data_IF_045231440107
#
_entry.id   IF_045231440107
#
_cell.length_a   1.000
_cell.length_b   1.000
_cell.length_c   1.000
_cell.angle_alpha   90.00
_cell.angle_beta   90.00
_cell.angle_gamma   90.00
#
_symmetry.space_group_name_H-M   'P 1'
#
loop_
_entity.id
_entity.type
_entity.pdbx_description
1 polymer ?
#
# COMPACT_ATOMS: atom_id res chain seq x y z
N UNK A 1 -10.00 20.81 8.51
CA UNK A 1 -9.16 19.89 8.66
C UNK A 1 -7.92 19.40 7.65
N UNK A 2 -6.69 19.66 7.87
CA UNK A 2 -5.95 18.84 6.82
C UNK A 2 -5.61 17.97 6.71
N UNK A 3 -5.82 16.73 5.49
CA UNK A 3 -5.50 15.31 5.34
C UNK A 3 -3.98 14.93 6.02
N UNK A 4 -3.59 14.12 6.13
CA UNK A 4 -2.51 13.47 6.19
C UNK A 4 -2.10 12.89 4.88
N UNK A 5 -1.22 12.87 4.09
CA UNK A 5 -0.81 12.69 2.81
C UNK A 5 0.21 11.31 2.52
N UNK A 6 -0.84 10.46 2.02
CA UNK A 6 0.07 8.90 2.43
C UNK A 6 0.80 8.11 1.46
N UNK A 7 2.21 8.06 1.06
CA UNK A 7 2.09 7.49 -0.69
C UNK A 7 3.03 5.75 0.10
N UNK A 8 1.53 5.49 -0.67
CA UNK A 8 2.81 3.66 -0.37
C UNK A 8 3.11 3.17 -1.77
N UNK A 9 4.45 2.94 -1.43
CA UNK A 9 5.16 2.57 -2.79
C UNK A 9 5.77 0.79 -3.11
N UNK A 10 5.40 0.31 -3.82
CA UNK A 10 5.74 -1.33 -4.02
C UNK A 10 6.62 -1.44 -5.48
N UNK A 11 6.85 -2.59 -6.02
CA UNK A 11 7.91 -2.76 -6.98
C UNK A 11 6.90 -2.54 -8.21
N UNK A 12 5.60 -3.13 -8.99
CA UNK A 12 4.63 -2.91 -10.02
C UNK A 12 3.32 -2.06 -9.66
N UNK A 13 2.92 -2.10 -7.76
CA UNK A 13 2.03 -1.55 -7.42
C UNK A 13 0.41 -2.38 -8.26
N UNK A 14 1.14 -3.93 -7.71
CA UNK A 14 -0.16 -4.98 -8.29
C UNK A 14 -0.45 -5.51 -7.02
N UNK A 15 -0.02 -5.76 -6.06
CA UNK A 15 -0.62 -6.46 -4.78
C UNK A 15 0.05 -5.55 -3.74
N UNK A 16 1.22 -5.98 -3.32
CA UNK A 16 1.42 -5.29 -1.79
C UNK A 16 0.67 -3.61 -1.40
N UNK A 17 1.19 -2.99 -2.56
CA UNK A 17 0.86 -1.29 -2.28
C UNK A 17 -0.67 -1.07 -2.67
N UNK A 18 -1.52 -1.97 -3.25
CA UNK A 18 -2.42 -2.11 -3.33
C UNK A 18 -3.40 -2.54 -2.06
N UNK A 19 -3.63 -3.22 -1.92
CA UNK A 19 -3.81 -4.16 -0.01
C UNK A 19 -3.33 -3.09 0.65
N UNK A 20 -2.65 -2.40 0.69
CA UNK A 20 -2.41 -1.52 1.76
C UNK A 20 -2.85 -0.14 1.62
N UNK A 21 -2.96 0.21 0.44
CA UNK A 21 -4.21 1.37 0.05
C UNK A 21 -5.48 0.72 0.66
N UNK A 22 -6.04 -0.31 0.17
CA UNK A 22 -7.60 -0.88 0.65
C UNK A 22 -7.20 -0.42 2.47
N UNK A 23 -6.46 -0.98 3.06
CA UNK A 23 -6.69 -0.77 4.30
C UNK A 23 -6.28 0.39 4.93
N UNK A 24 -5.29 1.00 4.50
CA UNK A 24 -4.85 2.75 4.68
C UNK A 24 -6.41 3.68 4.65
N UNK A 25 -6.74 3.09 3.10
CA UNK A 25 -8.10 3.60 3.25
C UNK A 25 -9.24 3.97 4.25
N UNK A 26 -9.66 2.37 4.90
CA UNK A 26 -10.29 2.41 5.89
C UNK A 26 -10.26 2.56 6.97
N UNK A 27 -8.88 2.30 7.14
CA UNK A 27 -8.73 2.90 8.96
C UNK A 27 -7.93 4.41 8.85
N UNK A 28 -7.92 5.19 8.30
CA UNK A 28 -7.68 6.45 7.93
C UNK A 28 -9.04 6.90 7.45
N UNK A 29 -10.17 6.91 6.92
CA UNK A 29 -11.37 7.37 6.61
C UNK A 29 -11.63 9.11 6.78
N UNK A 30 -11.27 10.06 6.07
CA UNK A 30 -11.65 11.15 6.96
C UNK A 30 -10.68 11.87 7.50
N UNK A 31 -8.88 11.02 7.61
CA UNK A 31 -8.09 11.77 8.20
C UNK A 31 -6.88 11.90 7.48
N UNK A 32 -7.11 10.98 5.94
CA UNK A 32 -5.78 10.74 5.09
C UNK A 32 -6.55 10.70 3.71
N UNK A 33 -5.15 11.17 3.07
CA UNK A 33 -5.50 11.20 1.61
C UNK A 33 -4.65 10.15 1.04
N UNK A 34 -4.63 8.83 0.62
CA UNK A 34 -3.81 8.07 0.31
C UNK A 34 -3.50 7.66 -1.55
N UNK A 35 -2.11 7.61 -1.65
CA UNK A 35 -2.00 6.80 -3.32
C UNK A 35 -1.01 5.68 -3.14
N UNK A 36 -1.25 4.92 -3.95
CA UNK A 36 -0.40 4.05 -4.33
C UNK A 36 0.37 4.30 -5.87
N UNK A 37 1.82 4.17 -5.48
CA UNK A 37 2.57 3.28 -6.68
C UNK A 37 3.33 2.39 -6.68
N UNK A 38 3.80 2.00 -8.10
CA UNK A 38 5.21 1.44 -8.29
C UNK A 38 6.21 2.09 -9.07
N UNK A 39 7.27 1.48 -8.76
CA UNK A 39 8.64 1.82 -9.40
C UNK A 39 8.29 1.43 -11.33
N UNK A 40 7.51 0.87 -11.27
CA UNK A 40 7.29 0.05 -12.51
C UNK A 40 5.33 -0.03 -12.44
N UNK A 41 4.78 0.16 -13.82
CA UNK A 41 3.65 -0.02 -13.60
C UNK A 41 3.17 -1.43 -14.18
N UNK A 42 2.10 -2.71 -13.20
CA UNK A 42 1.61 -3.32 -13.73
C UNK A 42 0.54 -3.92 -13.81
N UNK A 43 -0.04 -4.16 -13.32
CA UNK A 43 -1.97 -4.54 -13.49
C UNK A 43 -2.08 -5.43 -12.01
N UNK A 44 -3.45 -5.02 -11.66
CA UNK A 44 -3.64 -4.75 -10.82
C UNK A 44 -3.65 -6.86 -9.94
N UNK A 45 -3.35 -7.39 -9.11
CA UNK A 45 -3.20 -9.11 -8.49
C UNK A 45 -4.93 -9.11 -8.43
N UNK A 46 -5.31 -10.13 -9.07
CA UNK A 46 -6.92 -10.27 -8.87
C UNK A 46 -6.95 -11.61 -7.74
N UNK A 47 -5.67 -11.99 -7.75
CA UNK A 47 -5.64 -13.19 -6.28
C UNK A 47 -5.90 -12.36 -4.64
N UNK A 48 -4.95 -10.79 -4.89
CA UNK A 48 -5.48 -9.92 -3.88
C UNK A 48 -5.77 -9.14 -3.77
N UNK A 49 -7.10 -8.74 -4.97
CA UNK A 49 -8.26 -8.09 -4.68
C UNK A 49 -9.69 -9.81 -4.19
N UNK A 50 -9.08 -10.39 -4.44
CA UNK A 50 -10.10 -11.85 -4.19
C UNK A 50 -9.93 -11.84 -2.50
N UNK A 51 -8.28 -11.59 -2.19
CA UNK A 51 -8.25 -11.77 -0.48
C UNK A 51 -8.64 -10.68 0.25
N UNK A 52 -8.41 -9.82 -0.24
CA UNK A 52 -8.94 -8.34 0.02
C UNK A 52 -10.61 -8.19 0.78
N UNK A 53 -11.44 -8.85 -0.95
CA UNK A 53 -13.11 -8.88 -0.78
C UNK A 53 -13.49 -9.87 0.61
N UNK A 54 -13.00 -10.94 0.94
CA UNK A 54 -12.91 -11.70 1.60
C UNK A 54 -12.90 -10.91 2.91
N UNK A 55 -12.41 -10.22 3.11
CA UNK A 55 -12.35 -8.84 4.70
C UNK A 55 -13.00 -7.83 4.43
N UNK A 56 -14.05 -7.49 3.17
CA UNK A 56 -15.29 -7.00 2.45
C UNK A 56 -14.38 -5.69 1.92
N UNK A 57 -13.28 -5.77 2.19
CA UNK A 57 -12.69 -4.25 1.71
C UNK A 57 -12.61 -4.47 0.06
N UNK A 58 -13.06 -3.91 -0.86
CA UNK A 58 -12.96 -3.92 -2.20
C UNK A 58 -11.86 -3.06 -3.11
N UNK A 59 -11.21 -3.53 -3.58
CA UNK A 59 -10.09 -2.93 -4.45
C UNK A 59 -10.08 -3.52 -6.07
N UNK A 60 -11.31 -3.95 -6.39
CA UNK A 60 -11.02 -4.39 -7.56
C UNK A 60 -11.33 -3.21 -8.90
N UNK A 61 -11.64 -2.13 -8.32
CA UNK A 61 -11.33 -0.74 -9.26
C UNK A 61 -10.30 -0.31 -9.43
N UNK A 62 -9.58 -0.63 -8.30
CA UNK A 62 -8.27 0.32 -8.36
C UNK A 62 -7.53 -0.26 -9.40
N UNK A 63 -6.24 0.52 -10.21
CA UNK A 63 -5.35 0.38 -10.86
C UNK A 63 -3.95 0.67 -11.06
N UNK A 64 -3.09 -0.06 -11.25
CA UNK A 64 -2.04 -0.28 -11.61
C UNK A 64 -1.48 1.18 -11.74
N UNK A 65 -0.08 1.61 -11.05
CA UNK A 65 0.45 3.37 -11.44
C UNK A 65 1.87 3.23 -11.06
N UNK A 66 2.38 3.65 -11.93
CA UNK A 66 3.85 4.33 -11.61
C UNK A 66 4.36 5.65 -10.64
N UNK A 67 5.25 5.57 -10.25
CA UNK A 67 5.85 6.68 -9.25
C UNK A 67 5.63 7.95 -10.12
N UNK A 68 5.69 8.11 -11.55
CA UNK A 68 5.81 9.25 -12.44
C UNK A 68 4.57 9.51 -12.89
N UNK A 69 3.39 8.49 -12.46
CA UNK A 69 2.17 8.81 -12.82
C UNK A 69 1.74 9.90 -11.36
N UNK A 70 2.50 9.75 -10.54
CA UNK A 70 1.61 10.16 -9.33
C UNK A 70 2.53 11.65 -8.69
N UNK A 71 3.17 11.80 -9.43
CA UNK A 71 4.66 12.94 -9.21
C UNK A 71 4.57 14.38 -8.57
N UNK A 72 3.25 14.44 -8.93
CA UNK A 72 2.76 15.81 -8.23
C UNK A 72 1.74 15.78 -7.35
N UNK A 73 1.51 14.91 -6.59
CA UNK A 73 1.52 14.51 -4.94
C UNK A 73 2.56 14.67 -4.05
N UNK A 74 2.62 15.39 -3.52
CA UNK A 74 3.60 15.34 -2.26
C UNK A 74 3.29 15.00 -1.14
N UNK A 75 3.66 14.22 -0.31
CA UNK A 75 3.10 13.00 0.52
C UNK A 75 3.53 13.57 2.31
N UNK A 76 2.94 13.77 2.91
CA UNK A 76 3.87 13.57 4.14
C UNK A 76 4.29 12.28 4.50
N UNK A 77 4.07 11.31 4.43
CA UNK A 77 4.58 10.34 4.46
C UNK A 77 4.42 9.25 3.33
N UNK A 78 5.83 8.63 3.12
CA UNK A 78 5.84 7.43 2.23
C UNK A 78 6.38 6.18 2.88
N UNK A 79 6.01 4.93 2.18
CA UNK A 79 5.90 3.81 3.09
C UNK A 79 6.30 2.84 1.84
N UNK A 80 7.77 2.47 2.21
CA UNK A 80 7.95 1.70 0.93
C UNK A 80 7.86 0.38 1.73
N UNK A 81 7.08 -0.55 0.70
CA UNK A 81 6.91 -2.28 0.77
C UNK A 81 7.54 -3.01 0.41
N UNK A 82 8.25 -2.57 -0.73
CA UNK A 82 9.47 -3.62 -1.44
C UNK A 82 10.71 -3.16 -1.00
N UNK A 83 11.74 -4.22 -1.12
CA UNK A 83 12.87 -3.31 -1.62
C UNK A 83 13.50 -2.85 -2.51
N UNK A 84 12.53 -3.43 -3.87
CA UNK A 84 13.10 -2.85 -5.54
C UNK A 84 12.81 -1.41 -4.64
N UNK A 85 11.80 -0.95 -4.24
CA UNK A 85 10.94 0.21 -4.09
C UNK A 85 12.03 1.18 -3.51
N UNK A 86 12.87 1.00 -2.51
CA UNK A 86 13.99 1.94 -2.03
C UNK A 86 14.52 2.83 -3.41
N UNK A 87 14.78 2.12 -4.52
CA UNK A 87 15.92 3.07 -5.41
C UNK A 87 14.69 4.17 -5.08
N UNK A 88 13.62 4.50 -5.04
CA UNK A 88 12.55 5.70 -5.52
C UNK A 88 12.43 6.41 -4.38
N UNK A 89 13.38 6.29 -3.02
CA UNK A 89 14.13 7.55 -1.63
C UNK A 89 14.34 9.04 -2.54
N UNK A 90 15.11 8.42 -3.63
CA UNK A 90 16.03 10.14 -3.86
C UNK A 90 15.69 11.06 -5.05
N UNK A 91 14.10 10.30 -5.46
CA UNK A 91 13.29 11.30 -6.28
C UNK A 91 11.87 11.73 -5.35
N UNK A 92 12.02 11.64 -4.57
CA UNK A 92 10.21 11.75 -4.07
C UNK A 92 10.54 13.39 -3.61
N UNK A 93 9.28 13.77 -3.84
CA UNK A 93 8.87 15.10 -3.94
C UNK A 93 8.56 15.22 -2.33
N UNK A 94 9.09 16.60 -2.26
CA UNK A 94 8.91 17.23 -0.53
C UNK A 94 9.86 16.96 0.36
N UNK A 95 9.25 16.62 1.58
CA UNK A 95 10.62 16.43 2.55
C UNK A 95 9.49 15.40 3.49
N UNK A 96 9.23 14.18 3.11
CA UNK A 96 8.50 13.24 3.73
C UNK A 96 8.60 11.93 4.69
N UNK A 97 8.44 11.85 5.66
CA UNK A 97 8.88 11.06 6.43
C UNK A 97 8.54 9.33 5.87
N UNK A 98 9.40 9.10 5.81
CA UNK A 98 9.92 7.85 4.87
C UNK A 98 10.18 6.45 6.13
N UNK A 99 9.02 5.70 5.98
CA UNK A 99 8.86 4.56 6.46
C UNK A 99 9.40 3.21 5.54
N UNK A 100 10.32 2.25 6.04
CA UNK A 100 10.51 0.89 5.50
C UNK A 100 10.06 -0.13 5.93
N UNK A 101 9.12 -1.08 5.44
CA UNK A 101 8.66 -2.56 6.19
C UNK A 101 8.19 -3.18 4.88
N UNK A 102 8.97 -3.82 4.19
CA UNK A 102 9.20 -4.79 3.26
C UNK A 102 8.18 -5.85 3.78
N UNK A 103 7.19 -6.12 2.74
CA UNK A 103 5.99 -7.01 2.99
C UNK A 103 6.65 -8.61 2.15
N UNK A 104 6.13 -9.57 1.84
CA UNK A 104 7.15 -10.49 1.21
C UNK A 104 6.41 -10.97 -0.56
N UNK A 105 7.11 -11.53 -1.18
CA UNK A 105 6.85 -11.48 -2.78
C UNK A 105 6.31 -12.74 -2.49
N UNK A 106 5.01 -12.69 -3.70
CA UNK A 106 3.69 -13.75 -3.91
C UNK A 106 5.08 -14.81 -4.02
N UNK A 107 4.60 -16.16 -3.79
CA UNK A 107 5.29 -17.38 -4.59
C UNK A 107 4.78 -17.85 -5.48
N UNK A 108 5.88 -18.60 -5.93
CA UNK A 108 5.82 -19.18 -7.54
C UNK A 108 4.72 -20.67 -7.13
N UNK A 109 4.91 -21.11 -6.47
CA UNK A 109 4.07 -22.57 -5.85
C UNK A 109 2.84 -22.37 -6.07
N UNK A 110 1.60 -22.39 -7.02
CA UNK A 110 0.39 -22.25 -7.07
C UNK A 110 -0.31 -23.15 -5.64
N UNK A 111 0.03 -24.17 -5.22
CA UNK A 111 -0.29 -24.91 -3.76
C UNK A 111 -0.83 -23.85 -2.13
N UNK A 112 0.52 -22.82 -2.48
CA UNK A 112 0.65 -22.15 -1.02
C UNK A 112 0.06 -20.60 -1.31
N UNK A 113 -0.41 -20.55 -2.40
CA UNK A 113 -0.75 -19.08 -2.84
C UNK A 113 -1.98 -18.27 -2.00
N UNK A 114 -2.86 -19.23 -2.34
CA UNK A 114 -4.56 -19.02 -1.66
C UNK A 114 -3.83 -18.16 -0.04
N UNK A 115 -2.94 -19.74 0.72
CA UNK A 115 -2.92 -18.94 2.16
C UNK A 115 -1.71 -17.81 2.16
N UNK A 116 -1.13 -17.73 1.15
CA UNK A 116 -0.12 -16.68 1.47
C UNK A 116 -0.58 -14.89 1.37
N UNK A 117 -1.94 -15.22 0.50
CA UNK A 117 -2.33 -14.07 0.30
C UNK A 117 -3.42 -13.58 0.92
N UNK A 118 -3.67 -14.44 1.96
CA UNK A 118 -5.10 -14.36 3.44
C UNK A 118 -3.86 -13.84 4.48
N UNK A 119 -2.81 -14.15 3.97
CA UNK A 119 -1.57 -14.05 5.67
C UNK A 119 -1.30 -12.81 5.50
N UNK A 120 -0.84 -12.39 4.30
CA UNK A 120 -0.36 -11.03 3.38
C UNK A 120 -1.42 -10.20 3.33
N UNK A 121 -2.97 -10.50 3.83
CA UNK A 121 -3.98 -9.30 3.62
C UNK A 121 -3.85 -9.27 5.28
N UNK A 122 -4.05 -10.41 5.88
CA UNK A 122 -4.15 -9.93 7.48
C UNK A 122 -2.68 -8.84 7.66
N UNK A 123 -1.31 -9.09 7.77
CA UNK A 123 -0.38 -8.55 8.04
C UNK A 123 -0.73 -7.17 7.57
N UNK A 124 -1.33 -6.93 6.03
CA UNK A 124 -1.35 -5.65 5.75
C UNK A 124 -2.07 -4.65 6.63
N UNK A 125 -3.20 -5.44 7.06
CA UNK A 125 -3.96 -4.68 7.83
C UNK A 125 -3.78 -4.66 9.39
N UNK A 126 -2.95 -4.99 9.82
CA UNK A 126 -1.85 -5.18 11.25
C UNK A 126 -1.28 -4.11 11.04
N UNK A 127 -1.13 -3.82 10.02
CA UNK A 127 0.13 -2.61 9.77
C UNK A 127 -0.25 -1.33 9.44
N UNK A 128 -1.43 -1.40 8.85
CA UNK A 128 -2.19 0.30 8.41
C UNK A 128 -2.88 0.44 9.27
N UNK A 129 -3.35 -0.41 10.55
CA UNK A 129 -4.01 -0.14 11.66
C UNK A 129 -2.94 0.40 12.33
N UNK A 130 -1.96 0.03 13.03
CA UNK A 130 -0.80 0.70 13.77
C UNK A 130 -0.23 1.51 12.80
N UNK A 131 0.06 2.12 11.82
CA UNK A 131 0.40 3.14 11.49
C UNK A 131 -0.90 4.38 11.83
N UNK A 132 -1.67 4.18 11.20
CA UNK A 132 -2.86 4.98 11.35
C UNK A 132 -2.98 5.28 12.81
N UNK A 133 -2.98 4.50 13.69
CA UNK A 133 -3.15 4.77 15.08
C UNK A 133 -1.76 5.48 16.09
N UNK A 134 -0.77 5.14 15.14
CA UNK A 134 0.62 5.93 15.84
C UNK A 134 0.63 7.19 15.45
N UNK A 135 0.48 7.43 14.05
CA UNK A 135 0.81 8.71 13.24
C UNK A 135 -0.62 9.76 12.88
N UNK A 136 -1.68 9.00 12.53
CA UNK A 136 -2.72 9.88 11.66
C UNK A 136 -3.44 9.94 13.15
N UNK A 137 -4.53 9.24 13.79
CA UNK A 137 -5.79 9.35 14.67
C UNK A 137 -5.53 8.10 15.25
N UNK A 138 -6.13 8.21 16.78
CA UNK A 138 -6.12 7.15 17.45
C UNK A 138 -7.63 6.41 17.07
N UNK A 139 -7.13 5.18 17.07
CA UNK A 139 -8.15 3.86 16.62
C UNK A 139 -8.74 3.67 18.24
N UNK A 140 -7.80 3.21 19.22
CA UNK A 140 -8.22 2.82 20.59
C UNK A 140 -7.69 3.73 21.61
#
# INVERSE_FOLDING_TARGET
>A
MDLKKVLLLSTNNACRSQMAEGWMSYYGKGAIEVKSAGISKGSLDWEAANAMMEAVIDITKYTSKSIEEIKDFTPDFVIILSEEAEQAKDNLTGNPQIIVHHFPTTPAEPTVREAFYRALCNEMENFCFDFVNEHVKKLV
#
